data_IF_886432886918
#
_entry.id   IF_886432886918
#
_cell.length_a   1.000
_cell.length_b   1.000
_cell.length_c   1.000
_cell.angle_alpha   90.00
_cell.angle_beta   90.00
_cell.angle_gamma   90.00
#
_symmetry.space_group_name_H-M   'P 1'
#
loop_
_entity.id
_entity.type
_entity.pdbx_description
1 polymer ?
#
# COMPACT_ATOMS: atom_id res chain seq x y z
N UNK A 1 14.74 -6.00 -17.17
CA UNK A 1 14.04 -6.22 -17.97
C UNK A 1 15.00 -7.35 -19.70
N UNK A 2 15.89 -6.30 -19.68
CA UNK A 2 17.04 -6.50 -20.52
C UNK A 2 17.75 -7.45 -20.53
N UNK A 3 18.36 -8.41 -19.10
CA UNK A 3 18.65 -9.29 -18.81
C UNK A 3 17.33 -10.52 -18.83
N UNK A 4 16.37 -10.01 -18.73
CA UNK A 4 15.45 -11.35 -18.79
C UNK A 4 15.47 -11.65 -20.04
N UNK A 5 15.36 -10.44 -21.30
CA UNK A 5 15.40 -10.81 -22.52
C UNK A 5 16.43 -11.76 -22.74
N UNK A 6 17.31 -11.42 -22.55
CA UNK A 6 19.09 -11.93 -22.94
C UNK A 6 18.91 -13.54 -22.58
N UNK A 7 18.68 -13.50 -20.81
CA UNK A 7 18.49 -15.43 -20.50
C UNK A 7 17.52 -16.28 -21.27
N UNK A 8 15.91 -15.68 -21.41
CA UNK A 8 14.65 -16.19 -22.03
C UNK A 8 14.88 -16.43 -23.87
N UNK A 9 15.52 -15.44 -24.18
CA UNK A 9 15.18 -15.54 -25.49
C UNK A 9 15.26 -16.98 -26.46
N UNK A 10 16.32 -17.63 -26.45
CA UNK A 10 16.01 -19.41 -26.51
C UNK A 10 15.43 -20.16 -25.67
N UNK A 11 14.80 -20.07 -24.36
CA UNK A 11 14.24 -20.87 -23.93
C UNK A 11 12.80 -20.88 -24.30
N UNK A 12 12.31 -22.81 -24.67
CA UNK A 12 11.20 -22.70 -24.77
C UNK A 12 9.84 -22.48 -23.71
N UNK A 13 9.05 -22.63 -24.17
CA UNK A 13 7.70 -21.65 -22.98
C UNK A 13 7.99 -19.91 -23.02
N UNK A 14 9.08 -19.30 -23.16
CA UNK A 14 9.06 -18.34 -23.05
C UNK A 14 8.94 -17.01 -23.72
N UNK A 15 8.32 -17.50 -25.37
CA UNK A 15 8.23 -16.91 -26.12
C UNK A 15 7.63 -15.78 -26.36
N UNK A 16 6.31 -15.62 -25.60
CA UNK A 16 5.23 -14.78 -25.61
C UNK A 16 5.91 -13.62 -24.45
N UNK A 17 6.48 -13.97 -23.30
CA UNK A 17 6.79 -13.43 -22.65
C UNK A 17 8.37 -12.45 -23.04
N UNK A 18 9.09 -13.04 -23.71
CA UNK A 18 10.05 -12.46 -24.78
C UNK A 18 9.34 -11.48 -25.56
N UNK A 19 8.40 -12.00 -26.40
CA UNK A 19 7.75 -11.02 -27.01
C UNK A 19 7.30 -9.70 -26.52
N UNK A 20 6.51 -9.99 -25.56
CA UNK A 20 5.79 -8.47 -24.86
C UNK A 20 7.11 -8.00 -24.29
N UNK A 21 7.92 -8.70 -23.78
CA UNK A 21 8.90 -7.50 -23.11
C UNK A 21 9.77 -7.00 -24.14
N UNK A 22 10.24 -7.25 -25.33
CA UNK A 22 10.79 -6.42 -26.31
C UNK A 22 9.83 -5.55 -27.18
N UNK A 23 8.83 -6.18 -27.33
CA UNK A 23 7.80 -5.10 -27.73
C UNK A 23 7.42 -3.75 -26.90
N UNK A 24 7.02 -3.97 -25.70
CA UNK A 24 6.32 -2.99 -24.88
C UNK A 24 7.56 -2.68 -23.71
N UNK A 25 7.89 -3.28 -23.34
CA UNK A 25 8.75 -3.08 -22.14
C UNK A 25 8.23 -2.71 -20.72
N UNK A 26 7.01 -3.21 -21.02
CA UNK A 26 6.60 -2.18 -19.46
C UNK A 26 6.79 -2.29 -18.31
N UNK A 27 6.96 -1.35 -17.54
CA UNK A 27 7.18 -1.55 -16.18
C UNK A 27 6.35 -1.10 -15.12
N UNK A 28 6.43 -1.18 -13.90
CA UNK A 28 4.98 -1.01 -12.64
C UNK A 28 6.00 -0.52 -11.81
N UNK A 29 6.58 0.79 -11.60
CA UNK A 29 7.23 1.36 -10.66
C UNK A 29 5.90 1.93 -10.09
N UNK A 30 5.81 1.39 -8.43
CA UNK A 30 4.77 1.83 -7.72
C UNK A 30 5.68 2.17 -5.87
N UNK A 31 4.42 2.09 -5.11
CA UNK A 31 5.02 2.60 -3.73
C UNK A 31 4.55 1.46 -2.69
N UNK A 32 5.46 0.88 -1.85
CA UNK A 32 4.80 0.92 -0.34
C UNK A 32 5.33 1.70 0.69
N UNK A 33 4.36 1.46 2.17
CA UNK A 33 4.73 2.13 3.57
C UNK A 33 4.48 2.98 3.22
N UNK A 34 3.15 3.80 2.88
CA UNK A 34 2.68 5.03 2.56
C UNK A 34 1.53 5.40 4.06
N UNK A 35 1.35 4.59 5.23
CA UNK A 35 0.91 4.69 5.54
C UNK A 35 1.82 5.29 7.01
N UNK A 36 2.97 4.60 6.79
CA UNK A 36 4.47 4.57 7.80
C UNK A 36 4.42 5.75 7.39
N UNK A 37 4.88 6.33 6.22
CA UNK A 37 4.86 7.39 5.58
C UNK A 37 4.24 9.08 6.37
N UNK A 38 3.05 8.85 6.24
CA UNK A 38 1.91 9.81 6.66
C UNK A 38 2.13 9.46 8.15
N UNK A 39 2.61 8.84 8.82
CA UNK A 39 2.77 8.30 10.51
C UNK A 39 3.59 9.21 10.95
N UNK A 40 5.50 8.96 10.46
CA UNK A 40 6.22 9.98 9.99
C UNK A 40 6.30 11.53 10.33
N UNK A 41 5.41 11.45 9.69
CA UNK A 41 4.96 12.95 8.96
C UNK A 41 3.68 13.99 10.28
N UNK A 42 3.39 12.88 11.13
CA UNK A 42 2.40 13.06 11.94
C UNK A 42 0.72 13.56 11.59
N UNK A 43 0.30 12.91 9.94
CA UNK A 43 -0.54 13.13 10.13
C UNK A 43 -1.20 11.73 9.63
N UNK A 44 -2.71 11.97 9.95
CA UNK A 44 -3.84 11.32 10.11
C UNK A 44 -4.17 10.58 7.93
N UNK A 45 -3.91 9.28 8.44
CA UNK A 45 -4.45 8.85 7.25
C UNK A 45 -5.69 9.73 6.26
N UNK A 46 -6.82 10.13 6.94
CA UNK A 46 -8.07 10.70 6.61
C UNK A 46 -7.66 11.78 6.32
N UNK A 47 -8.31 12.99 5.51
CA UNK A 47 -8.07 13.85 5.14
C UNK A 47 -7.50 15.34 4.29
N UNK A 48 -7.36 16.04 4.32
CA UNK A 48 -6.47 16.92 3.33
C UNK A 48 -5.11 16.69 3.08
N UNK A 49 -4.62 16.73 4.41
CA UNK A 49 -2.97 16.73 4.44
C UNK A 49 -2.43 15.25 3.69
N UNK A 50 -2.83 13.83 3.67
CA UNK A 50 -2.51 12.94 3.50
C UNK A 50 -3.43 12.92 1.65
N UNK A 51 -4.30 13.66 1.49
CA UNK A 51 -4.94 13.81 0.14
C UNK A 51 -3.49 14.87 -0.80
N UNK A 52 -2.99 15.82 -0.39
CA UNK A 52 -2.63 16.82 -0.42
C UNK A 52 -0.58 16.04 -0.84
N UNK A 53 -0.07 15.31 0.22
CA UNK A 53 0.78 14.38 0.30
C UNK A 53 0.53 13.25 -0.98
N UNK A 54 -0.41 12.68 -1.15
CA UNK A 54 -0.60 11.63 -2.71
C UNK A 54 -0.68 12.58 -3.50
N UNK A 55 -0.75 14.02 -3.85
CA UNK A 55 -1.18 14.71 -5.00
C UNK A 55 0.52 14.84 -5.43
N UNK A 56 1.48 15.68 -4.31
CA UNK A 56 2.72 15.56 -4.30
C UNK A 56 3.36 14.81 -4.85
N UNK A 57 3.28 13.53 -4.31
CA UNK A 57 4.07 12.66 -4.66
C UNK A 57 4.38 12.00 -5.59
N UNK A 58 2.52 11.53 -6.16
CA UNK A 58 2.59 10.58 -7.36
C UNK A 58 2.65 11.56 -8.46
N UNK A 59 2.19 12.90 -8.33
CA UNK A 59 2.62 14.09 -9.71
C UNK A 59 4.22 14.14 -10.35
N UNK A 60 4.89 14.12 -9.03
CA UNK A 60 6.64 13.88 -9.30
C UNK A 60 7.16 12.54 -9.51
N UNK A 61 6.27 11.17 -9.35
CA UNK A 61 6.51 10.09 -9.66
C UNK A 61 6.55 10.41 -11.10
N UNK A 62 4.94 10.50 -11.41
CA UNK A 62 4.81 10.53 -12.93
C UNK A 62 5.56 11.59 -13.52
N UNK A 63 5.99 12.25 -13.34
CA UNK A 63 6.95 13.52 -13.78
C UNK A 63 8.19 12.39 -14.40
N UNK A 64 9.05 12.39 -13.04
CA UNK A 64 10.30 11.48 -13.44
C UNK A 64 10.32 10.28 -13.85
N UNK A 65 9.19 9.66 -13.86
CA UNK A 65 9.40 8.34 -14.75
C UNK A 65 9.38 8.29 -15.94
N UNK A 66 8.34 9.14 -16.32
CA UNK A 66 7.92 9.81 -18.09
C UNK A 66 9.38 10.68 -18.55
N UNK A 67 10.28 11.73 -17.57
CA UNK A 67 11.37 11.71 -18.13
C UNK A 67 12.66 11.07 -18.43
N UNK A 68 12.38 9.74 -17.49
CA UNK A 68 13.30 8.85 -17.44
C UNK A 68 12.95 7.69 -19.21
N UNK A 69 11.81 7.62 -19.34
CA UNK A 69 11.63 6.72 -20.04
C UNK A 69 12.09 7.02 -22.04
N UNK A 70 11.66 8.91 -21.65
CA UNK A 70 11.95 9.57 -22.98
C UNK A 70 13.34 9.60 -22.89
N UNK A 71 14.25 9.82 -22.03
CA UNK A 71 15.66 9.42 -22.47
C UNK A 71 16.37 8.30 -22.94
N UNK A 72 15.73 7.34 -22.05
CA UNK A 72 15.86 5.69 -22.46
C UNK A 72 15.66 5.58 -24.04
N UNK A 73 14.54 6.18 -24.69
CA UNK A 73 13.86 6.46 -25.55
C UNK A 73 14.83 7.15 -26.44
N UNK A 74 15.19 8.34 -26.57
CA UNK A 74 16.42 8.82 -27.21
C UNK A 74 18.04 8.04 -27.33
N UNK A 75 18.37 7.01 -26.18
CA UNK A 75 19.60 6.75 -25.92
C UNK A 75 19.19 4.98 -26.54
N UNK A 76 18.19 4.52 -26.68
CA UNK A 76 18.01 3.23 -27.09
C UNK A 76 17.05 2.90 -28.39
N UNK A 77 16.03 3.99 -28.45
CA UNK A 77 15.24 4.07 -29.48
C UNK A 77 13.76 2.98 -28.90
N UNK A 78 12.34 3.83 -29.36
CA UNK A 78 11.52 3.04 -29.19
C UNK A 78 11.17 1.70 -29.46
N UNK A 79 10.45 1.05 -28.70
CA UNK A 79 10.06 -0.20 -28.63
C UNK A 79 8.77 -0.20 -29.77
N UNK A 80 8.79 -1.45 -30.42
CA UNK A 80 7.77 -1.93 -31.82
C UNK A 80 6.32 -1.04 -31.23
N UNK A 81 6.05 -1.51 -29.72
CA UNK A 81 4.67 -0.85 -28.93
C UNK A 81 4.56 0.56 -28.70
N UNK A 82 5.79 1.30 -28.22
CA UNK A 82 5.93 2.76 -28.58
C UNK A 82 6.26 3.46 -29.30
N UNK A 83 6.46 2.81 -30.76
CA UNK A 83 6.95 3.87 -31.76
C UNK A 83 6.38 5.36 -32.62
N UNK A 84 6.86 6.11 -31.97
CA UNK A 84 5.71 7.47 -32.17
C UNK A 84 5.17 7.90 -31.34
N UNK A 85 5.69 7.75 -29.46
CA UNK A 85 4.99 8.17 -28.64
C UNK A 85 6.38 8.92 -28.04
N UNK A 86 7.62 8.61 -27.97
CA UNK A 86 9.01 9.42 -27.54
C UNK A 86 8.86 8.33 -26.48
N UNK A 87 8.51 7.47 -25.94
CA UNK A 87 8.92 6.63 -24.53
C UNK A 87 9.33 5.57 -25.30
N UNK A 88 9.67 4.92 -24.51
CA UNK A 88 10.61 3.38 -24.30
C UNK A 88 9.86 2.43 -23.75
N UNK A 89 8.82 2.56 -22.57
CA UNK A 89 8.29 1.79 -22.22
C UNK A 89 6.33 2.08 -22.27
N UNK A 90 5.80 0.99 -22.61
CA UNK A 90 3.96 1.29 -22.55
C UNK A 90 3.91 1.90 -21.38
N UNK A 91 4.36 1.51 -20.44
CA UNK A 91 3.72 1.36 -19.31
C UNK A 91 4.52 1.59 -18.22
N UNK A 92 4.47 2.87 -17.28
CA UNK A 92 5.74 3.23 -15.83
C UNK A 92 4.97 2.87 -14.78
N UNK A 93 4.07 2.99 -14.34
CA UNK A 93 3.14 2.99 -12.95
C UNK A 93 2.32 2.25 -12.76
N UNK A 94 2.44 1.34 -12.09
CA UNK A 94 1.43 0.35 -11.24
C UNK A 94 1.64 0.11 -9.42
N UNK A 95 0.53 0.20 -9.07
CA UNK A 95 0.51 -0.38 -7.79
C UNK A 95 0.01 -1.56 -7.13
N UNK A 96 1.22 -2.22 -6.80
CA UNK A 96 1.11 -3.58 -6.11
C UNK A 96 0.58 -3.59 -4.56
N UNK A 97 0.47 -4.56 -4.27
CA UNK A 97 -0.10 -4.93 -2.63
C UNK A 97 1.46 -4.77 -1.83
N UNK A 98 2.43 -5.63 -2.35
CA UNK A 98 3.77 -5.53 -1.55
C UNK A 98 3.48 -6.05 -0.13
N UNK A 99 2.84 -7.19 0.40
CA UNK A 99 2.63 -7.26 1.92
C UNK A 99 4.21 -7.89 2.12
N UNK A 100 4.66 -8.59 1.34
CA UNK A 100 5.89 -9.64 1.61
C UNK A 100 7.25 -8.57 1.64
N UNK A 101 7.14 -7.61 0.40
CA UNK A 101 7.95 -6.76 0.02
C UNK A 101 8.01 -5.41 1.46
N UNK A 102 7.26 -5.39 2.08
CA UNK A 102 7.35 -4.44 3.15
C UNK A 102 7.77 -4.30 4.79
N UNK A 103 7.64 -6.26 4.79
CA UNK A 103 8.47 -7.03 5.96
C UNK A 103 10.41 -6.72 5.63
N UNK A 104 10.63 -7.00 4.51
CA UNK A 104 11.69 -6.72 4.06
C UNK A 104 12.39 -5.08 3.94
N UNK A 105 11.43 -4.20 3.83
CA UNK A 105 11.90 -3.07 3.68
C UNK A 105 11.62 -2.02 5.24
N UNK A 106 12.00 -3.24 6.34
CA UNK A 106 12.01 -2.64 8.00
C UNK A 106 10.53 -2.47 8.21
N UNK A 107 9.54 -3.45 7.87
CA UNK A 107 8.51 -3.46 9.08
C UNK A 107 7.37 -2.88 8.28
N UNK A 108 7.40 -2.11 7.17
CA UNK A 108 6.84 -0.82 6.98
C UNK A 108 5.17 -1.32 6.72
N UNK A 109 4.23 -0.15 6.34
CA UNK A 109 2.99 -0.59 5.81
C UNK A 109 2.77 -1.32 4.53
N UNK A 110 1.90 -1.95 3.86
CA UNK A 110 1.83 -2.73 3.01
C UNK A 110 1.96 -1.81 1.76
N UNK A 111 2.54 -1.43 0.75
CA UNK A 111 1.87 -0.46 -0.84
C UNK A 111 1.36 0.66 0.00
N UNK A 112 -0.07 0.85 -0.95
CA UNK A 112 -0.90 2.59 0.23
C UNK A 112 -1.94 2.06 1.03
N UNK A 113 -1.83 1.16 1.41
CA UNK A 113 -2.61 0.59 2.78
C UNK A 113 -2.35 1.24 3.79
N UNK A 114 -3.44 1.06 4.75
CA UNK A 114 -3.17 1.49 6.48
C UNK A 114 -2.77 0.11 7.14
N UNK A 115 -2.11 0.49 8.17
CA UNK A 115 -1.48 -0.35 8.67
C UNK A 115 -3.47 -1.51 9.21
N UNK A 116 -3.35 -2.65 9.74
CA UNK A 116 -4.34 -3.71 9.83
C UNK A 116 -4.39 -3.43 11.07
N UNK A 117 -3.25 -3.51 12.23
CA UNK A 117 -3.38 -3.49 13.52
C UNK A 117 -1.63 -2.92 13.40
N UNK A 118 -1.90 -2.38 15.27
CA UNK A 118 -0.21 -1.24 15.44
C UNK A 118 0.29 -2.64 16.11
N UNK A 119 -0.07 -3.98 16.64
CA UNK A 119 0.28 -4.83 16.95
C UNK A 119 -0.11 -5.95 16.68
N UNK A 120 0.32 -7.07 16.23
CA UNK A 120 0.23 -8.37 15.08
C UNK A 120 1.35 -9.63 15.78
N UNK A 121 0.59 -10.60 15.23
CA UNK A 121 1.33 -12.14 15.84
C UNK A 121 1.89 -12.75 14.20
N UNK A 122 2.72 -12.36 13.88
CA UNK A 122 3.48 -13.52 12.82
C UNK A 122 4.12 -14.20 13.19
N UNK A 123 3.71 -15.44 12.52
CA UNK A 123 3.62 -16.95 12.58
C UNK A 123 4.93 -17.15 11.61
N UNK A 124 5.79 -17.57 11.25
CA UNK A 124 7.14 -18.12 10.27
C UNK A 124 7.49 -19.32 10.93
N UNK A 125 8.24 -20.11 9.86
CA UNK A 125 9.22 -21.19 10.14
C UNK A 125 9.65 -21.83 11.21
N UNK A 126 10.38 -20.35 11.75
CA UNK A 126 10.93 -19.68 12.73
C UNK A 126 10.45 -20.20 14.28
N UNK A 127 9.10 -19.68 14.11
CA UNK A 127 8.41 -19.56 15.70
C UNK A 127 7.34 -18.28 15.39
N UNK A 128 6.78 -18.10 16.02
CA UNK A 128 5.36 -16.99 16.26
C UNK A 128 6.07 -15.68 16.92
N UNK A 129 5.94 -14.40 16.21
CA UNK A 129 6.44 -13.49 16.61
C UNK A 129 5.51 -12.06 16.67
N UNK A 130 6.00 -11.03 17.89
CA UNK A 130 4.96 -10.32 18.31
C UNK A 130 5.88 -8.71 17.30
N UNK A 131 5.07 -8.19 16.32
CA UNK A 131 5.38 -7.23 15.88
C UNK A 131 4.51 -5.97 16.14
N UNK A 132 5.33 -5.22 16.02
CA UNK A 132 4.59 -3.43 16.94
C UNK A 132 5.25 -2.78 15.48
N UNK A 133 4.16 -1.95 15.05
CA UNK A 133 4.08 -0.81 14.24
C UNK A 133 5.59 0.20 14.91
N UNK A 134 6.46 -0.15 14.28
CA UNK A 134 7.86 1.11 14.46
C UNK A 134 7.86 2.50 14.57
N UNK A 135 6.74 2.99 13.57
CA UNK A 135 6.47 4.16 13.79
C UNK A 135 5.44 4.91 15.87
N UNK A 136 4.54 3.95 15.48
CA UNK A 136 4.23 4.07 17.29
C UNK A 136 4.88 3.80 18.44
N UNK A 137 6.15 2.90 18.27
CA UNK A 137 6.91 2.61 19.22
C UNK A 137 7.88 3.56 19.93
N UNK A 138 8.27 4.08 18.25
CA UNK A 138 9.04 5.67 18.44
C UNK A 138 8.67 6.72 18.98
N UNK A 139 7.18 6.78 18.43
CA UNK A 139 6.06 8.05 19.33
C UNK A 139 5.84 7.54 20.68
N UNK A 140 5.22 6.43 21.41
CA UNK A 140 5.47 6.10 22.36
C UNK A 140 6.56 6.03 23.46
N UNK A 141 7.95 5.88 22.97
CA UNK A 141 9.24 5.98 23.76
C UNK A 141 9.29 7.58 23.69
N UNK A 142 8.89 8.37 23.13
CA UNK A 142 9.24 10.14 23.35
C UNK A 142 8.30 10.33 24.35
N UNK A 143 7.13 9.75 24.55
CA UNK A 143 6.22 9.96 25.91
C UNK A 143 6.54 9.16 26.91
N UNK A 144 7.46 8.61 27.36
CA UNK A 144 7.65 7.55 28.47
C UNK A 144 6.19 6.06 28.29
N UNK A 145 5.09 5.81 27.00
CA UNK A 145 4.43 4.87 27.12
C UNK A 145 4.70 3.75 26.11
N UNK A 146 5.72 3.68 26.03
CA UNK A 146 6.76 1.81 25.31
C UNK A 146 6.76 1.29 26.34
N UNK A 147 5.48 1.26 26.98
CA UNK A 147 5.48 -0.62 27.96
C UNK A 147 4.92 -1.34 27.59
N UNK A 148 5.19 -2.87 28.20
CA UNK A 148 4.46 -4.14 27.81
C UNK A 148 2.83 -3.96 28.53
N UNK A 149 2.44 -3.21 29.24
CA UNK A 149 1.38 -2.90 29.45
C UNK A 149 0.20 -2.62 28.38
N UNK A 150 1.15 -1.59 28.38
CA UNK A 150 -0.03 -0.75 26.49
C UNK A 150 0.18 -1.50 25.63
N UNK A 151 0.85 -2.31 25.46
CA UNK A 151 1.38 -2.98 24.34
C UNK A 151 -0.23 -4.42 24.27
N UNK A 152 0.17 -4.82 25.83
CA UNK A 152 -1.26 -5.90 26.01
C UNK A 152 -2.33 -5.45 25.59
N UNK A 153 -2.59 -4.21 26.41
CA UNK A 153 -3.69 -3.22 25.64
C UNK A 153 -4.21 -3.56 24.14
N UNK A 154 -3.26 -2.76 23.62
CA UNK A 154 -3.12 -2.56 22.16
C UNK A 154 -3.82 -3.98 21.54
N UNK A 155 -2.90 -5.41 21.58
CA UNK A 155 -3.12 -6.48 21.68
C UNK A 155 -4.60 -6.92 22.04
N UNK A 156 -4.65 -6.81 23.10
CA UNK A 156 -6.41 -7.09 23.45
C UNK A 156 -7.67 -6.38 22.40
N UNK A 157 -7.22 -5.51 22.03
CA UNK A 157 -8.38 -4.44 21.25
C UNK A 157 -7.25 -4.70 19.79
N UNK A 158 -7.22 -6.07 19.58
CA UNK A 158 -7.25 -5.91 18.23
C UNK A 158 -6.36 -5.09 17.17
N UNK A 159 -5.43 -4.52 17.57
CA UNK A 159 -4.14 -3.37 17.46
C UNK A 159 -4.68 -2.50 17.39
N UNK A 160 -5.99 -2.27 18.19
CA UNK A 160 -6.11 -0.50 18.09
C UNK A 160 -5.94 0.13 19.25
N UNK A 161 -5.49 1.58 19.22
CA UNK A 161 -5.14 2.56 20.20
C UNK A 161 -6.09 3.71 21.00
N UNK A 162 -7.57 2.67 20.36
CA UNK A 162 -8.55 3.68 20.76
C UNK A 162 -9.06 4.11 21.80
N UNK A 163 -8.68 2.76 22.56
CA UNK A 163 -9.35 2.39 23.90
C UNK A 163 -8.19 3.04 25.08
N UNK A 164 -7.00 3.40 24.77
CA UNK A 164 -5.51 3.99 25.54
C UNK A 164 -5.90 5.47 26.06
N UNK A 165 -6.43 5.31 27.34
CA UNK A 165 -6.49 6.69 27.95
C UNK A 165 -5.59 7.24 28.30
N UNK A 166 -4.43 6.58 28.56
CA UNK A 166 -3.08 7.51 28.48
C UNK A 166 -2.62 8.26 27.18
N UNK A 167 -3.38 7.98 26.13
CA UNK A 167 -2.96 8.61 24.60
C UNK A 167 -4.25 9.75 24.23
N UNK A 168 -5.19 10.39 24.85
CA UNK A 168 -6.30 10.96 24.67
C UNK A 168 -5.87 12.29 25.11
N UNK A 169 -5.03 12.96 25.29
CA UNK A 169 -4.17 14.35 25.51
C UNK A 169 -2.79 14.46 24.40
N UNK A 170 -2.55 13.55 24.02
CA UNK A 170 -1.23 13.35 23.18
C UNK A 170 -1.34 14.18 21.98
N UNK A 171 -0.94 14.63 21.53
CA UNK A 171 -0.71 15.53 19.92
C UNK A 171 0.65 15.12 19.15
N UNK A 172 0.79 14.98 18.26
CA UNK A 172 1.83 14.83 17.51
C UNK A 172 1.71 15.40 16.15
N UNK A 173 3.62 15.85 15.70
CA UNK A 173 3.54 16.23 14.32
C UNK A 173 3.50 17.89 14.95
N UNK A 174 4.12 18.70 13.53
CA UNK A 174 4.19 20.60 13.48
C UNK A 174 2.41 20.30 13.29
N UNK A 175 1.60 19.98 13.34
CA UNK A 175 0.21 20.28 13.36
C UNK A 175 -0.65 20.11 14.70
N UNK A 176 0.20 19.61 15.69
CA UNK A 176 -0.79 19.23 16.90
C UNK A 176 -1.77 18.34 16.62
N UNK A 177 -1.65 17.09 15.94
CA UNK A 177 -3.10 16.17 15.45
C UNK A 177 -3.14 15.30 16.42
N UNK A 178 -4.28 14.44 17.30
CA UNK A 178 -4.38 13.23 18.18
C UNK A 178 -3.35 12.26 17.45
N UNK A 179 -2.15 11.71 18.51
CA UNK A 179 -1.95 10.44 18.36
C UNK A 179 -2.85 9.62 17.63
N UNK A 180 -4.25 9.19 18.43
CA UNK A 180 -5.27 7.95 17.88
C UNK A 180 -6.13 8.26 16.35
N UNK A 181 -5.59 9.66 15.90
CA UNK A 181 -6.13 10.11 14.48
C UNK A 181 -5.52 9.52 13.60
N UNK A 182 -3.57 9.36 14.19
CA UNK A 182 -2.34 9.48 13.06
C UNK A 182 -2.56 7.75 13.27
N UNK A 183 -3.24 7.07 14.33
CA UNK A 183 -2.55 5.72 14.28
C UNK A 183 -3.54 4.51 14.10
N UNK A 184 -4.87 5.02 13.52
CA UNK A 184 -6.43 4.26 12.97
C UNK A 184 -5.43 3.03 12.01
N UNK A 185 -6.61 2.51 12.34
CA UNK A 185 -6.15 0.54 11.51
C UNK A 185 -7.00 0.94 10.84
N UNK A 186 -6.83 0.03 9.78
CA UNK A 186 -7.37 0.19 8.56
C UNK A 186 -8.89 0.13 8.36
N UNK A 187 -9.48 -0.83 9.58
CA UNK A 187 -10.80 -0.63 9.80
C UNK A 187 -11.64 0.45 10.36
N UNK A 188 -10.54 1.11 10.81
CA UNK A 188 -11.57 2.48 12.04
C UNK A 188 -11.03 3.67 10.66
N UNK A 189 -10.22 3.53 9.64
CA UNK A 189 -10.65 4.47 8.40
C UNK A 189 -11.11 4.43 7.41
N UNK A 190 -12.13 5.44 7.84
CA UNK A 190 -12.92 5.70 6.63
C UNK A 190 -12.83 5.31 5.16
N UNK A 191 -13.62 4.49 4.78
CA UNK A 191 -13.45 3.64 3.23
C UNK A 191 -13.16 4.67 2.40
N UNK A 192 -13.87 5.37 2.03
CA UNK A 192 -14.40 6.76 1.22
C UNK A 192 -12.97 7.57 1.57
N UNK A 193 -12.37 7.83 2.39
CA UNK A 193 -11.42 8.06 2.17
C UNK A 193 -9.87 7.35 1.44
N UNK A 194 -9.70 6.22 1.92
CA UNK A 194 -9.05 5.14 0.87
C UNK A 194 -9.69 5.46 -0.30
N UNK A 195 -10.61 5.29 -1.17
CA UNK A 195 -11.24 5.92 -2.74
C UNK A 195 -10.81 7.25 -2.78
N UNK A 196 -10.98 7.56 -2.16
CA UNK A 196 -10.51 9.79 -2.49
C UNK A 196 -8.56 9.57 -2.35
N UNK A 197 -8.20 9.00 -2.03
CA UNK A 197 -6.43 9.06 -1.91
C UNK A 197 -6.37 7.97 -3.50
N UNK A 198 -6.70 6.91 -3.72
CA UNK A 198 -6.61 6.21 -4.90
C UNK A 198 -7.26 6.95 -6.09
N UNK A 199 -8.69 7.49 -5.95
CA UNK A 199 -8.97 8.23 -6.74
C UNK A 199 -7.46 9.34 -7.36
N UNK A 200 -7.07 10.10 -6.59
CA UNK A 200 -6.41 11.25 -6.71
C UNK A 200 -4.75 10.53 -7.48
N UNK A 201 -4.69 9.30 -6.88
CA UNK A 201 -3.41 8.46 -7.46
C UNK A 201 -3.25 8.21 -8.89
N UNK A 202 -4.52 7.42 -9.00
CA UNK A 202 -4.92 7.26 -10.01
C UNK A 202 -4.99 8.11 -11.47
N UNK A 203 -5.08 9.29 -11.24
CA UNK A 203 -4.81 10.34 -12.28
C UNK A 203 -2.98 10.18 -12.63
N UNK A 204 -2.04 9.75 -11.90
CA UNK A 204 -0.57 9.72 -12.08
C UNK A 204 -0.49 8.26 -12.18
N UNK A 205 -0.93 7.50 -12.37
CA UNK A 205 -0.61 5.81 -12.19
C UNK A 205 -0.91 5.52 -13.69
N UNK A 206 -0.73 4.98 -14.39
CA UNK A 206 -1.03 4.48 -15.99
C UNK A 206 -1.49 3.12 -16.11
N UNK A 207 -0.87 1.80 -15.07
CA UNK A 207 -1.92 0.84 -14.79
C UNK A 207 -2.53 0.98 -14.06
N UNK A 208 -2.88 -0.17 -12.93
CA UNK A 208 -3.96 -0.36 -12.23
C UNK A 208 -3.34 0.08 -10.51
N UNK A 209 -4.65 0.35 -9.80
CA UNK A 209 -4.12 0.28 -8.32
C UNK A 209 -4.40 -0.46 -7.64
N UNK A 210 -3.74 -1.45 -7.00
CA UNK A 210 -4.30 -2.39 -6.24
C UNK A 210 -5.06 -1.83 -4.77
N UNK A 211 -6.37 -1.60 -4.92
CA UNK A 211 -6.72 -1.01 -3.91
C UNK A 211 -7.74 -2.08 -3.07
N UNK A 212 -7.27 -2.51 -1.91
CA UNK A 212 -8.50 -3.12 -0.65
C UNK A 212 -9.19 -2.41 0.10
N UNK A 213 -10.54 -2.74 0.45
CA UNK A 213 -11.35 -2.10 0.92
C UNK A 213 -11.59 -3.19 2.29
N UNK A 214 -12.06 -2.24 3.63
CA UNK A 214 -11.97 -3.20 4.65
C UNK A 214 -13.41 -2.92 5.50
N UNK A 215 -14.16 -3.56 5.69
CA UNK A 215 -15.82 -3.59 6.07
C UNK A 215 -16.30 -4.40 7.68
N UNK A 216 -16.38 -3.81 8.74
CA UNK A 216 -16.98 -4.87 9.67
C UNK A 216 -17.80 -6.19 8.77
N UNK A 217 -17.88 -7.04 9.74
CA UNK A 217 -18.86 -8.33 9.19
C UNK A 217 -20.30 -8.20 8.85
N UNK A 218 -20.91 -6.73 9.85
CA UNK A 218 -22.25 -6.58 9.91
C UNK A 218 -22.55 -5.19 9.08
N UNK A 219 -21.38 -4.55 7.88
CA UNK A 219 -21.63 -3.23 7.22
C UNK A 219 -22.93 -3.45 6.60
N UNK A 220 -23.52 -2.25 6.70
CA UNK A 220 -24.34 -2.08 6.14
C UNK A 220 -24.37 -2.20 4.09
N UNK A 221 -24.89 -3.13 3.25
CA UNK A 221 -24.65 -3.20 1.89
C UNK A 221 -25.15 -2.21 1.16
N UNK A 222 -25.87 -1.10 1.57
CA UNK A 222 -25.88 0.13 1.04
C UNK A 222 -24.13 1.14 1.35
N UNK A 223 -23.94 0.91 2.32
CA UNK A 223 -22.74 1.39 2.47
C UNK A 223 -21.29 0.99 1.43
N UNK A 224 -21.57 -0.58 1.54
CA UNK A 224 -20.60 -1.05 0.65
C UNK A 224 -20.66 -0.52 -0.50
N UNK A 225 -21.93 -0.75 -1.44
CA UNK A 225 -22.33 -0.15 -2.55
C UNK A 225 -22.27 1.54 -2.82
N UNK A 226 -22.26 2.21 -1.88
CA UNK A 226 -21.61 3.37 -1.81
C UNK A 226 -20.21 3.59 -1.89
N UNK A 227 -19.75 3.38 -1.34
CA UNK A 227 -18.15 2.85 -1.50
C UNK A 227 -17.70 2.85 -3.00
N UNK A 228 -18.10 1.78 -3.57
CA UNK A 228 -17.76 0.87 -4.74
C UNK A 228 -18.23 2.06 -5.98
N UNK A 229 -19.18 2.45 -5.41
CA UNK A 229 -20.01 3.36 -6.68
C UNK A 229 -18.94 4.86 -6.81
N UNK A 230 -18.59 5.12 -5.38
CA UNK A 230 -17.57 6.73 -5.45
C UNK A 230 -16.22 6.38 -6.10
N UNK A 231 -15.80 4.59 -6.01
CA UNK A 231 -14.31 4.43 -6.93
C UNK A 231 -14.77 4.45 -7.75
N UNK A 232 -16.10 4.22 -8.71
CA UNK A 232 -16.05 3.94 -9.84
C UNK A 232 -16.26 5.40 -10.74
N UNK A 233 -17.20 6.48 -9.78
CA UNK A 233 -16.59 7.77 -10.03
C UNK A 233 -15.32 8.52 -9.94
N UNK A 234 -14.61 8.08 -9.34
CA UNK A 234 -13.15 8.76 -9.12
C UNK A 234 -12.23 8.02 -10.28
N UNK A 235 -12.82 7.55 -11.07
CA UNK A 235 -12.32 6.42 -12.07
C UNK A 235 -11.14 5.61 -11.62
N UNK A 236 -11.14 5.04 -10.60
CA UNK A 236 -10.44 4.11 -10.24
C UNK A 236 -10.69 2.58 -10.94
N UNK A 237 -9.10 2.35 -11.62
CA UNK A 237 -9.75 0.97 -12.52
C UNK A 237 -9.93 -0.25 -11.91
N UNK A 238 -9.45 -0.42 -11.27
CA UNK A 238 -9.85 -1.82 -10.59
C UNK A 238 -9.73 -1.47 -8.98
N UNK A 239 -10.80 -2.37 -8.06
CA UNK A 239 -11.07 -2.33 -6.68
C UNK A 239 -9.93 -4.34 -6.53
N UNK A 240 -9.46 -4.31 -5.35
CA UNK A 240 -8.79 -5.93 -5.23
C UNK A 240 -9.34 -6.78 -4.56
N UNK A 241 -9.54 -6.64 -2.85
CA UNK A 241 -10.06 -7.86 -1.94
C UNK A 241 -10.83 -6.40 -1.35
N UNK A 242 -12.26 -7.47 -1.05
CA UNK A 242 -12.95 -6.38 -0.08
C UNK A 242 -13.19 -7.66 1.36
N UNK A 243 -12.36 -6.87 2.45
CA UNK A 243 -12.02 -7.52 3.50
C UNK A 243 -13.21 -7.16 4.92
N UNK A 244 -13.16 -8.47 5.24
CA UNK A 244 -14.02 -8.47 6.09
C UNK A 244 -13.38 -9.12 7.53
N UNK A 245 -14.41 -8.46 8.97
CA UNK A 245 -13.37 -8.75 9.91
C UNK A 245 -12.70 -9.90 10.70
N UNK A 246 -13.42 -11.12 10.25
CA UNK A 246 -12.99 -12.35 9.89
C UNK A 246 -11.47 -12.83 9.58
N UNK A 247 -12.29 -11.77 8.21
CA UNK A 247 -10.81 -12.08 7.19
C UNK A 247 -9.31 -10.98 7.87
N UNK A 248 -9.40 -10.10 8.70
CA UNK A 248 -8.64 -9.37 9.32
C UNK A 248 -8.00 -10.16 10.39
N UNK A 249 -8.82 -10.42 11.05
CA UNK A 249 -8.31 -11.49 12.34
C UNK A 249 -7.14 -12.44 11.96
N UNK A 250 -7.45 -13.45 10.83
CA UNK A 250 -7.38 -14.76 10.20
C UNK A 250 -5.84 -14.21 9.58
N UNK A 251 -5.91 -13.30 8.85
CA UNK A 251 -4.89 -13.35 7.60
C UNK A 251 -3.78 -12.76 7.90
N UNK A 252 -3.57 -11.60 9.05
CA UNK A 252 -2.08 -11.08 8.58
C UNK A 252 -1.19 -12.24 9.84
N UNK A 253 -2.22 -13.53 10.66
CA UNK A 253 -1.27 -14.38 10.59
C UNK A 253 -1.44 -15.86 10.14
N UNK A 254 -2.71 -15.85 8.58
CA UNK A 254 -2.67 -16.76 7.95
C UNK A 254 -1.86 -17.02 6.94
N UNK A 255 -1.90 -15.61 6.02
CA UNK A 255 -1.53 -15.27 4.25
C UNK A 255 -0.50 -15.62 4.50
N UNK A 256 0.78 -15.82 5.42
CA UNK A 256 2.17 -16.36 5.93
C UNK A 256 1.69 -17.48 5.37
N UNK A 257 0.41 -18.56 5.48
CA UNK A 257 0.56 -19.91 5.76
C UNK A 257 -0.72 -20.33 5.20
N UNK A 258 -0.67 -20.30 3.85
CA UNK A 258 -2.12 -20.78 2.79
C UNK A 258 -0.65 -21.48 1.45
N UNK A 259 0.38 -22.47 1.31
CA UNK A 259 0.75 -22.99 0.53
C UNK A 259 0.31 -22.90 -0.45
N UNK A 260 -1.34 -22.66 -0.82
CA UNK A 260 -1.93 -22.81 -1.85
C UNK A 260 -2.45 -20.93 -2.64
N UNK A 261 -1.84 -20.67 -1.71
CA UNK A 261 -2.23 -18.74 -2.66
C UNK A 261 -0.79 -18.64 -3.05
N UNK A 262 -0.43 -19.55 -4.22
CA UNK A 262 0.13 -18.78 -5.23
C UNK A 262 0.58 -17.34 -6.04
N UNK A 263 -1.10 -16.78 -5.66
CA UNK A 263 -1.30 -15.26 -6.27
C UNK A 263 -1.31 -14.15 -5.60
N UNK A 264 -0.82 -14.17 -4.24
CA UNK A 264 0.05 -13.09 -3.45
C UNK A 264 1.24 -12.82 -3.27
N UNK A 265 1.98 -13.55 -4.30
CA UNK A 265 3.22 -13.52 -4.12
C UNK A 265 4.19 -13.13 -5.85
N UNK A 266 3.15 -12.34 -6.11
CA UNK A 266 3.49 -11.66 -7.29
C UNK A 266 4.02 -10.13 -7.37
#
# INVERSE_FOLDING_TARGET
LEEFIQKAKNRRGFENAVRSAEKGRALGLGVLGWHTYLQQKGFPFEGLLAQYETRRIFSQIKIESERASMALADAYGEPLWCVGTGFRNTHLRAIAPTVSNSKLAGNISPGIEPWAANVFTDQSAKGTFIRKNPTLVAELDKHGLNTEKIWKQILKDGGSIQGIKALDKITIGEHDIPIKEVYKTFKEINQLELVNQAGIRQQYIDQSVSLNLAFPSQADPKWINKVHLEAWKKGIKTLYYMRTESVLRGDIASQAMDPNCLSCDG
#
